data_IF_248867830779
#
_entry.id   IF_248867830779
#
_cell.length_a   1.000
_cell.length_b   1.000
_cell.length_c   1.000
_cell.angle_alpha   90.00
_cell.angle_beta   90.00
_cell.angle_gamma   90.00
#
_symmetry.space_group_name_H-M   'P 1'
#
loop_
_entity.id
_entity.type
_entity.pdbx_description
1 polymer ?
#
# COMPACT_ATOMS: atom_id res chain seq x y z
N UNK A 1 -47.78 -57.96 7.27
CA UNK A 1 -48.32 -56.31 7.35
C UNK A 1 -47.71 -55.86 8.49
N UNK A 2 -46.72 -54.96 7.83
CA UNK A 2 -46.21 -53.89 8.94
C UNK A 2 -45.76 -52.83 7.80
N UNK A 3 -46.57 -51.38 7.53
CA UNK A 3 -46.10 -50.02 6.82
C UNK A 3 -44.71 -49.67 7.90
N UNK A 4 -43.42 -49.28 6.90
CA UNK A 4 -42.77 -48.19 7.42
C UNK A 4 -43.20 -46.88 6.64
N UNK A 5 -43.55 -45.90 7.55
CA UNK A 5 -43.57 -44.50 6.97
C UNK A 5 -41.98 -44.14 7.04
N UNK A 6 -41.89 -44.08 5.74
CA UNK A 6 -40.32 -43.10 5.83
C UNK A 6 -40.89 -41.69 5.50
N UNK A 7 -40.18 -41.23 6.86
CA UNK A 7 -40.29 -39.68 7.19
C UNK A 7 -38.92 -39.06 6.66
N UNK A 8 -39.57 -38.32 4.86
CA UNK A 8 -38.84 -37.08 4.61
C UNK A 8 -38.18 -35.93 4.80
N UNK A 9 -37.22 -35.97 5.86
CA UNK A 9 -36.86 -35.01 6.29
C UNK A 9 -36.55 -33.70 5.22
N UNK A 10 -37.40 -32.73 5.42
CA UNK A 10 -37.25 -31.57 4.69
C UNK A 10 -35.72 -30.95 4.70
N UNK A 11 -34.86 -31.12 4.20
CA UNK A 11 -33.15 -30.21 4.16
C UNK A 11 -34.03 -28.91 3.82
N UNK A 12 -34.02 -27.79 4.51
CA UNK A 12 -34.38 -26.64 4.61
C UNK A 12 -32.83 -26.18 4.15
N UNK A 13 -32.85 -25.62 2.99
CA UNK A 13 -32.05 -25.28 1.85
C UNK A 13 -31.60 -23.53 2.88
N UNK A 14 -30.53 -23.87 3.59
CA UNK A 14 -30.30 -22.30 4.54
C UNK A 14 -29.57 -21.44 3.20
N UNK A 15 -30.88 -20.64 2.56
CA UNK A 15 -30.57 -19.38 2.21
C UNK A 15 -29.41 -18.51 2.48
N UNK A 16 -28.57 -18.85 1.12
CA UNK A 16 -27.56 -17.38 2.03
C UNK A 16 -28.09 -16.21 2.08
N UNK A 17 -27.40 -15.35 2.41
CA UNK A 17 -28.21 -14.15 2.54
C UNK A 17 -28.03 -13.36 0.98
N UNK A 18 -28.82 -12.65 1.57
CA UNK A 18 -29.30 -12.16 -0.47
C UNK A 18 -27.96 -11.34 -0.95
N UNK A 19 -27.26 -10.62 0.21
CA UNK A 19 -26.09 -9.61 -0.14
C UNK A 19 -25.17 -10.96 -0.73
N UNK A 20 -24.99 -12.34 -0.34
CA UNK A 20 -24.17 -13.12 -1.13
C UNK A 20 -24.96 -13.51 -2.81
N UNK A 21 -25.44 -13.25 -2.97
CA UNK A 21 -26.42 -13.12 -4.54
C UNK A 21 -26.17 -12.26 -5.46
N UNK A 22 -25.85 -10.88 -5.14
CA UNK A 22 -25.68 -9.68 -5.16
C UNK A 22 -24.46 -9.67 -5.71
N UNK A 23 -23.93 -9.50 -7.20
CA UNK A 23 -22.85 -9.26 -7.34
C UNK A 23 -22.97 -7.72 -7.54
N UNK A 24 -22.20 -7.17 -6.76
CA UNK A 24 -21.63 -5.81 -6.36
C UNK A 24 -20.92 -5.11 -7.90
N UNK A 25 -19.87 -6.16 -8.33
CA UNK A 25 -19.13 -5.53 -9.73
C UNK A 25 -19.95 -5.36 -10.46
N UNK A 26 -20.85 -6.42 -10.52
CA UNK A 26 -21.71 -6.14 -12.33
C UNK A 26 -22.82 -5.10 -11.77
N UNK A 27 -23.36 -4.76 -11.07
CA UNK A 27 -23.98 -4.03 -10.55
C UNK A 27 -23.63 -2.41 -10.47
N UNK A 28 -21.43 -2.18 -10.48
CA UNK A 28 -21.31 -1.27 -10.29
C UNK A 28 -20.78 -1.38 -11.82
N UNK A 29 -20.71 -1.67 -12.78
CA UNK A 29 -20.62 -1.64 -13.99
C UNK A 29 -19.31 -2.67 -14.02
N UNK A 30 -18.62 -3.66 -13.60
CA UNK A 30 -17.57 -4.54 -13.88
C UNK A 30 -18.09 -5.84 -14.28
N UNK A 31 -16.74 -6.11 -15.14
CA UNK A 31 -17.66 -7.75 -15.49
C UNK A 31 -17.85 -8.81 -14.71
N UNK A 32 -18.73 -9.72 -15.27
CA UNK A 32 -19.44 -10.93 -14.62
C UNK A 32 -18.27 -11.33 -13.69
N UNK A 33 -18.20 -11.43 -12.27
CA UNK A 33 -17.49 -12.62 -11.45
C UNK A 33 -16.42 -11.20 -10.42
N UNK A 34 -16.51 -9.94 -10.38
CA UNK A 34 -15.98 -9.15 -10.22
C UNK A 34 -16.62 -8.74 -8.93
N UNK A 35 -17.73 -9.08 -8.20
CA UNK A 35 -17.83 -8.39 -7.46
C UNK A 35 -17.32 -9.10 -6.03
N UNK A 36 -17.84 -8.38 -4.55
CA UNK A 36 -17.19 -8.64 -3.32
C UNK A 36 -17.43 -10.21 -3.28
N UNK A 37 -16.53 -10.76 -3.58
CA UNK A 37 -16.87 -12.38 -3.04
C UNK A 37 -16.86 -12.25 -1.62
N UNK A 38 -17.81 -12.74 -0.94
CA UNK A 38 -17.98 -12.88 0.38
C UNK A 38 -17.16 -13.97 0.65
N UNK A 39 -16.19 -15.00 0.43
CA UNK A 39 -15.66 -16.17 0.20
C UNK A 39 -14.06 -15.93 -0.23
N UNK A 40 -13.36 -17.18 1.11
CA UNK A 40 -11.87 -16.84 0.76
C UNK A 40 -10.94 -17.52 -0.33
N UNK A 41 -11.63 -17.73 -1.29
CA UNK A 41 -11.55 -18.05 -2.76
C UNK A 41 -10.80 -17.00 -3.31
N UNK A 42 -10.48 -15.95 -3.02
CA UNK A 42 -10.63 -14.55 -3.22
C UNK A 42 -9.03 -14.26 -3.91
N UNK A 43 -8.02 -14.79 -2.66
CA UNK A 43 -7.07 -14.33 -3.35
C UNK A 43 -6.70 -15.21 -4.47
N UNK A 44 -7.38 -16.18 -4.91
CA UNK A 44 -7.27 -16.80 -6.53
C UNK A 44 -7.64 -16.20 -7.10
N UNK A 45 -8.55 -14.96 -6.81
CA UNK A 45 -8.95 -14.46 -7.97
C UNK A 45 -8.87 -13.06 -7.64
N UNK A 46 -7.74 -12.23 -7.58
CA UNK A 46 -7.08 -11.05 -7.23
C UNK A 46 -8.02 -9.78 -8.04
N UNK A 47 -8.75 -9.99 -9.07
CA UNK A 47 -9.47 -8.80 -9.42
C UNK A 47 -10.76 -8.68 -8.32
N UNK A 48 -11.34 -9.93 -8.24
CA UNK A 48 -12.76 -9.67 -7.29
C UNK A 48 -11.86 -8.93 -6.57
N UNK A 49 -10.99 -8.72 -5.93
CA UNK A 49 -10.95 -8.56 -4.60
C UNK A 49 -10.69 -6.57 -5.17
N UNK A 50 -10.31 -6.01 -5.89
CA UNK A 50 -10.63 -4.44 -6.40
C UNK A 50 -12.09 -4.86 -6.11
N UNK A 51 -12.58 -5.11 -6.77
CA UNK A 51 -14.04 -4.91 -6.76
C UNK A 51 -14.57 -4.69 -5.37
N UNK A 52 -14.01 -5.39 -4.81
CA UNK A 52 -14.00 -5.84 -2.95
C UNK A 52 -13.70 -4.48 -2.26
N UNK A 53 -12.54 -3.92 -3.13
CA UNK A 53 -12.10 -2.95 -2.14
C UNK A 53 -12.90 -1.21 -2.37
N UNK A 54 -14.29 -1.31 -2.19
CA UNK A 54 -15.28 -0.52 -1.93
C UNK A 54 -16.09 -0.36 -0.45
N UNK A 55 -15.85 0.74 -0.22
CA UNK A 55 -17.01 1.15 1.40
C UNK A 55 -16.36 0.11 2.02
N UNK A 56 -15.17 0.08 2.59
CA UNK A 56 -14.64 -0.78 3.90
C UNK A 56 -14.59 -2.18 3.49
N UNK A 57 -14.22 -2.79 2.05
CA UNK A 57 -14.85 -3.78 1.75
C UNK A 57 -13.54 -4.65 2.37
N UNK A 58 -12.52 -4.87 2.21
CA UNK A 58 -11.39 -5.96 3.01
C UNK A 58 -11.54 -6.03 4.59
N UNK A 59 -11.69 -4.66 4.99
CA UNK A 59 -11.89 -4.45 6.67
C UNK A 59 -13.16 -4.99 7.53
N UNK A 60 -13.99 -5.09 6.55
CA UNK A 60 -15.69 -6.34 6.78
C UNK A 60 -14.50 -8.16 6.45
N UNK A 61 -14.01 -8.51 5.73
CA UNK A 61 -13.63 -10.11 6.24
C UNK A 61 -12.35 -10.28 6.80
N UNK A 62 -11.39 -8.94 6.83
CA UNK A 62 -10.04 -9.29 7.65
C UNK A 62 -10.54 -8.21 9.06
N UNK A 63 -9.52 -8.59 9.95
CA UNK A 63 -8.78 -8.02 11.44
C UNK A 63 -8.05 -7.41 10.99
N UNK A 64 -8.57 -5.64 11.20
CA UNK A 64 -8.10 -4.27 11.08
C UNK A 64 -8.08 -3.48 12.29
N UNK A 65 -6.75 -2.73 12.05
CA UNK A 65 -7.19 -1.50 13.31
C UNK A 65 -7.60 0.05 12.16
N UNK A 66 -8.59 0.78 13.35
CA UNK A 66 -8.44 2.03 12.51
C UNK A 66 -8.02 2.98 13.22
N UNK A 67 -7.25 4.40 12.14
CA UNK A 67 -6.74 5.28 12.35
C UNK A 67 -7.89 6.19 12.36
N UNK A 68 -8.01 7.43 13.59
CA UNK A 68 -8.87 7.94 13.04
C UNK A 68 -8.73 9.31 12.45
N UNK A 69 -10.00 9.79 11.93
CA UNK A 69 -9.52 10.68 11.31
C UNK A 69 -8.81 12.28 12.18
N UNK A 70 -8.15 13.23 11.54
CA UNK A 70 -7.75 14.37 12.25
C UNK A 70 -8.62 15.03 12.81
N UNK A 71 -8.38 15.60 14.03
CA UNK A 71 -9.38 16.38 14.17
C UNK A 71 -9.59 17.76 13.98
N UNK A 72 -8.23 17.88 13.33
CA UNK A 72 -8.20 19.46 12.06
C UNK A 72 -7.72 18.74 10.77
N UNK A 73 -8.77 18.40 10.45
CA UNK A 73 -8.66 18.32 8.53
C UNK A 73 -7.76 19.55 7.88
N UNK A 74 -6.87 19.18 7.30
CA UNK A 74 -6.50 19.99 6.37
C UNK A 74 -7.07 20.55 4.97
N UNK A 75 -7.54 21.63 4.75
CA UNK A 75 -7.61 22.17 3.37
C UNK A 75 -6.97 21.04 2.15
N UNK A 76 -7.99 20.49 1.09
CA UNK A 76 -7.73 20.47 0.03
C UNK A 76 -9.35 20.61 -0.80
N UNK A 77 -9.02 21.94 -1.51
CA UNK A 77 -10.29 22.19 -2.45
C UNK A 77 -10.04 22.41 -3.68
N UNK A 78 -11.46 22.53 -4.13
CA UNK A 78 -11.46 22.40 -5.67
C UNK A 78 -10.73 23.46 -6.25
N UNK A 79 -9.87 23.65 -7.44
CA UNK A 79 -9.22 24.82 -8.17
C UNK A 79 -10.07 25.58 -8.34
N UNK A 80 -9.75 26.96 -8.35
CA UNK A 80 -10.30 28.26 -8.20
C UNK A 80 -10.53 28.92 -9.77
N UNK A 81 -9.28 28.58 -10.48
CA UNK A 81 -9.09 28.63 -11.95
C UNK A 81 -9.78 27.44 -12.72
N UNK A 82 -9.91 28.05 -13.64
CA UNK A 82 -10.35 26.64 -14.84
C UNK A 82 -9.19 26.05 -14.84
N UNK A 83 -9.00 24.83 -14.68
CA UNK A 83 -7.65 23.80 -15.46
C UNK A 83 -8.35 24.15 -17.05
N UNK A 84 -7.30 23.89 -17.80
CA UNK A 84 -7.12 23.86 -19.12
C UNK A 84 -8.10 22.79 -19.61
N UNK A 85 -9.34 22.80 -20.33
CA UNK A 85 -10.35 22.18 -20.92
C UNK A 85 -9.74 21.25 -21.56
N UNK A 86 -8.60 21.08 -22.27
CA UNK A 86 -8.01 19.61 -23.22
C UNK A 86 -7.70 18.46 -21.90
N UNK A 87 -7.09 19.09 -20.93
CA UNK A 87 -6.12 18.50 -19.53
C UNK A 87 -7.27 18.06 -18.97
N UNK A 88 -8.45 18.23 -18.66
CA UNK A 88 -9.56 17.77 -18.16
C UNK A 88 -10.07 17.15 -18.77
N UNK A 89 -10.52 16.69 -19.93
CA UNK A 89 -10.97 15.81 -20.97
C UNK A 89 -9.78 14.71 -20.73
N UNK A 90 -8.39 15.14 -21.13
CA UNK A 90 -7.56 14.45 -21.31
C UNK A 90 -7.43 12.97 -20.00
N UNK A 91 -7.80 14.08 -18.39
CA UNK A 91 -7.67 13.08 -17.28
C UNK A 91 -8.62 12.34 -17.32
N UNK A 92 -10.02 12.75 -17.82
CA UNK A 92 -11.47 12.08 -17.72
C UNK A 92 -11.37 10.31 -18.89
N UNK A 93 -10.80 10.65 -19.99
CA UNK A 93 -10.70 9.83 -21.07
C UNK A 93 -9.91 8.91 -20.08
N UNK A 94 -8.37 8.86 -19.60
CA UNK A 94 -7.79 8.08 -18.70
C UNK A 94 -8.74 7.15 -18.10
N UNK A 95 -8.73 7.99 -17.13
CA UNK A 95 -10.36 7.23 -16.15
C UNK A 95 -10.72 6.42 -16.56
N UNK A 96 -11.70 6.48 -17.75
CA UNK A 96 -12.81 6.53 -18.60
C UNK A 96 -12.24 4.75 -19.16
N UNK A 97 -11.18 4.91 -20.45
CA UNK A 97 -10.43 4.25 -20.61
C UNK A 97 -9.49 2.74 -19.60
N UNK A 98 -8.97 3.22 -18.68
CA UNK A 98 -8.26 2.35 -18.29
C UNK A 98 -8.86 1.54 -16.89
N UNK A 99 -10.00 1.64 -16.32
CA UNK A 99 -10.85 0.98 -15.70
C UNK A 99 -10.60 1.81 -13.71
N UNK A 100 -10.28 3.05 -13.99
CA UNK A 100 -10.44 3.23 -12.81
C UNK A 100 -11.12 3.29 -11.91
N UNK A 101 -10.77 3.15 -10.64
CA UNK A 101 -12.17 3.81 -9.64
C UNK A 101 -11.80 5.10 -8.60
N UNK A 102 -11.03 5.56 -9.05
CA UNK A 102 -10.65 6.71 -8.83
C UNK A 102 -9.31 7.91 -9.08
N UNK A 103 -9.20 8.72 -9.67
CA UNK A 103 -8.13 9.29 -10.18
C UNK A 103 -8.20 11.01 -9.47
N UNK A 104 -7.28 11.35 -9.13
CA UNK A 104 -7.00 13.02 -8.49
C UNK A 104 -6.05 13.30 -8.52
N UNK A 105 -6.08 14.74 -9.16
CA UNK A 105 -5.06 15.11 -9.45
C UNK A 105 -4.95 16.75 -8.55
N UNK A 106 -3.58 16.64 -7.99
CA UNK A 106 -3.95 18.22 -6.83
C UNK A 106 -2.19 18.81 -7.05
N UNK A 107 -2.03 20.39 -6.39
CA UNK A 107 -0.76 21.20 -6.64
C UNK A 107 -1.31 21.68 -5.18
N UNK A 108 -0.36 21.71 -4.57
CA UNK A 108 -0.02 22.98 -3.50
C UNK A 108 -1.42 22.10 -2.19
N UNK A 109 -2.80 22.62 -1.98
CA UNK A 109 -3.86 22.66 -1.62
C UNK A 109 -5.18 22.36 -2.87
N UNK A 110 -5.14 22.64 -4.15
CA UNK A 110 -6.18 22.54 -4.82
C UNK A 110 -6.41 21.22 -5.79
N UNK A 111 -7.05 21.09 -5.61
CA UNK A 111 -7.77 19.78 -6.63
C UNK A 111 -8.01 20.10 -7.90
N UNK A 112 -7.11 19.40 -8.95
CA UNK A 112 -7.25 20.20 -10.46
C UNK A 112 -8.26 19.04 -11.09
N UNK A 113 -8.33 18.19 -10.93
CA UNK A 113 -9.44 16.69 -11.45
C UNK A 113 -9.46 16.11 -9.94
N UNK A 114 -10.64 15.69 -10.41
CA UNK A 114 -11.35 14.43 -9.00
C UNK A 114 -12.18 13.56 -9.99
N UNK A 115 -12.46 12.36 -9.83
CA UNK A 115 -13.67 11.85 -10.65
C UNK A 115 -13.84 10.35 -9.97
N UNK A 116 -14.64 9.80 -9.46
CA UNK A 116 -14.62 8.59 -9.28
C UNK A 116 -15.76 7.74 -9.93
N UNK A 117 -15.46 6.41 -10.15
CA UNK A 117 -16.37 5.67 -11.23
C UNK A 117 -16.97 4.13 -10.58
N UNK A 118 -17.54 3.57 -11.27
CA UNK A 118 -18.65 2.43 -10.69
C UNK A 118 -18.94 2.28 -9.25
N UNK A 119 -20.10 3.40 -9.19
CA UNK A 119 -20.31 3.96 -7.92
C UNK A 119 -19.71 3.94 -6.76
N UNK A 120 -18.30 4.62 -6.92
CA UNK A 120 -17.31 4.85 -5.69
C UNK A 120 -17.37 6.90 -5.48
N UNK A 121 -17.72 6.83 -4.27
CA UNK A 121 -17.61 8.08 -3.92
C UNK A 121 -16.58 8.47 -3.11
N UNK A 122 -16.00 10.06 -2.75
CA UNK A 122 -15.47 10.51 -1.25
C UNK A 122 -14.83 9.72 -0.57
N UNK A 123 -16.00 9.50 -0.19
CA UNK A 123 -16.29 8.63 1.34
C UNK A 123 -15.79 7.17 1.41
N UNK A 124 -15.42 6.72 0.49
CA UNK A 124 -15.21 5.13 0.63
C UNK A 124 -13.24 5.12 0.30
N UNK A 125 -13.11 4.23 1.45
CA UNK A 125 -11.64 3.65 1.35
C UNK A 125 -11.25 3.04 -0.10
N UNK A 126 -10.12 2.95 -0.33
CA UNK A 126 -9.46 2.44 -1.19
C UNK A 126 -8.25 1.16 -0.64
N UNK A 127 -8.35 -0.08 -1.42
CA UNK A 127 -6.84 -0.38 -0.39
C UNK A 127 -5.63 -0.41 -1.33
N UNK A 128 -4.46 0.18 -0.75
CA UNK A 128 -3.74 0.56 -1.27
C UNK A 128 -2.54 -0.40 -2.04
N UNK A 129 -2.65 -1.49 -1.56
CA UNK A 129 -1.83 -2.63 -1.43
C UNK A 129 -0.25 -2.18 -1.18
N UNK A 130 0.31 -2.35 -2.21
CA UNK A 130 2.37 -2.02 -1.73
C UNK A 130 2.53 -0.54 -1.58
N UNK A 131 1.05 0.54 -2.06
CA UNK A 131 1.60 2.09 -1.55
C UNK A 131 1.72 2.12 0.27
N UNK A 132 1.52 1.02 0.75
CA UNK A 132 1.40 0.76 2.30
C UNK A 132 3.09 0.63 2.53
N UNK A 133 3.82 0.17 1.63
CA UNK A 133 5.50 0.58 2.22
C UNK A 133 5.88 1.71 2.18
N UNK A 134 5.22 2.50 1.73
CA UNK A 134 5.90 4.19 1.30
C UNK A 134 5.23 5.10 3.40
N UNK A 135 4.34 4.32 3.82
CA UNK A 135 3.65 4.94 4.80
C UNK A 135 4.97 4.68 5.99
N UNK A 136 5.30 3.04 6.01
CA UNK A 136 6.12 3.27 6.86
C UNK A 136 7.41 3.25 6.42
N UNK A 137 8.05 3.73 5.32
CA UNK A 137 9.25 4.82 4.72
C UNK A 137 9.18 5.91 5.71
N UNK A 138 7.95 6.61 5.35
CA UNK A 138 7.72 8.03 6.05
C UNK A 138 7.87 7.86 7.63
N UNK A 139 6.90 7.02 8.22
CA UNK A 139 6.84 6.81 9.48
C UNK A 139 8.35 6.39 10.17
N UNK A 140 9.17 5.69 9.20
CA UNK A 140 10.71 5.39 9.73
C UNK A 140 11.83 7.02 9.37
N UNK A 141 11.42 7.64 8.48
CA UNK A 141 11.84 9.42 8.49
C UNK A 141 11.34 10.03 10.19
N UNK A 142 10.28 9.76 10.49
CA UNK A 142 9.55 10.77 11.80
C UNK A 142 10.42 10.13 12.80
N UNK A 143 10.33 8.56 13.28
CA UNK A 143 11.29 8.15 13.76
C UNK A 143 12.98 8.36 13.96
N UNK A 144 13.51 8.95 12.70
CA UNK A 144 14.79 9.04 12.79
C UNK A 144 14.56 10.65 13.24
N UNK A 145 13.83 11.68 12.54
CA UNK A 145 13.62 12.96 13.13
C UNK A 145 13.72 12.74 14.39
N UNK A 146 12.88 12.22 15.36
CA UNK A 146 12.51 12.21 16.98
C UNK A 146 13.94 11.67 17.74
N UNK A 147 14.77 10.97 16.51
CA UNK A 147 15.99 10.35 17.80
C UNK A 147 15.87 9.02 18.21
N UNK A 148 14.63 8.82 17.95
CA UNK A 148 14.46 6.96 18.18
C UNK A 148 15.02 5.76 17.47
N UNK A 149 15.30 6.49 16.06
CA UNK A 149 16.27 5.25 15.14
C UNK A 149 17.47 6.33 15.42
N UNK A 150 18.66 5.97 15.77
CA UNK A 150 19.72 6.64 15.59
C UNK A 150 20.93 6.83 14.33
N UNK A 151 20.84 5.14 13.30
CA UNK A 151 20.84 5.70 11.90
C UNK A 151 20.34 4.66 11.21
N UNK A 152 20.01 4.94 10.24
CA UNK A 152 19.37 3.63 9.13
C UNK A 152 20.66 2.58 8.61
N UNK A 153 21.72 2.77 9.46
CA UNK A 153 22.91 1.73 8.97
C UNK A 153 23.24 0.65 9.95
N UNK A 154 22.33 1.58 11.07
CA UNK A 154 22.16 0.41 12.53
C UNK A 154 21.72 -0.97 12.03
N UNK A 155 21.91 -1.89 12.49
CA UNK A 155 21.43 -3.52 12.62
C UNK A 155 19.64 -3.80 13.09
N UNK A 156 19.09 -4.26 12.27
CA UNK A 156 17.84 -4.54 12.86
C UNK A 156 17.80 -4.82 14.74
N UNK A 157 18.39 -5.77 15.19
CA UNK A 157 18.64 -6.26 16.28
C UNK A 157 18.87 -5.17 17.47
N UNK A 158 19.50 -3.87 17.07
CA UNK A 158 19.58 -3.11 17.55
C UNK A 158 18.18 -2.58 18.53
N UNK A 159 17.50 -2.20 18.11
CA UNK A 159 15.83 -1.87 17.93
C UNK A 159 14.98 -3.11 18.18
N UNK A 160 15.02 -4.30 17.65
CA UNK A 160 14.39 -5.71 17.65
C UNK A 160 14.60 -6.17 19.05
N UNK A 161 15.21 -6.77 20.05
CA UNK A 161 15.99 -7.43 21.17
C UNK A 161 15.81 -8.82 20.78
N UNK A 162 14.54 -9.40 20.34
CA UNK A 162 14.21 -10.34 19.88
C UNK A 162 14.85 -11.59 19.17
N UNK A 163 15.57 -10.36 18.14
CA UNK A 163 16.43 -10.99 17.06
C UNK A 163 17.57 -10.98 16.89
N UNK A 164 18.27 -10.81 18.40
CA UNK A 164 19.55 -11.02 18.54
C UNK A 164 20.02 -12.36 18.21
N UNK A 165 21.02 -12.92 17.49
CA UNK A 165 21.05 -14.37 17.88
C UNK A 165 20.79 -14.83 15.95
N UNK A 166 19.34 -13.99 15.75
CA UNK A 166 19.08 -14.56 14.84
C UNK A 166 19.86 -13.61 13.27
N UNK A 167 19.82 -15.11 12.43
CA UNK A 167 20.19 -15.11 10.94
C UNK A 167 19.70 -13.31 10.44
N UNK A 168 18.75 -12.65 10.47
CA UNK A 168 18.43 -11.18 10.02
C UNK A 168 18.84 -10.48 10.73
N UNK A 169 19.52 -10.85 12.63
CA UNK A 169 19.58 -9.59 12.91
C UNK A 169 20.79 -8.22 12.78
N UNK A 170 21.89 -9.17 11.58
CA UNK A 170 22.59 -7.81 11.32
C UNK A 170 22.28 -7.14 10.07
N UNK A 171 20.80 -7.26 9.92
CA UNK A 171 20.43 -6.95 8.93
C UNK A 171 20.09 -5.36 8.83
N UNK A 172 20.66 -3.99 7.95
CA UNK A 172 20.79 -2.76 8.55
C UNK A 172 19.38 -2.21 8.08
N UNK A 173 18.51 -1.21 8.70
CA UNK A 173 17.05 -0.34 8.37
C UNK A 173 17.62 0.08 6.69
N UNK A 174 18.52 0.88 6.38
CA UNK A 174 18.53 0.73 5.19
C UNK A 174 18.63 0.03 3.97
N UNK A 175 19.38 -1.58 4.43
CA UNK A 175 19.17 -2.37 3.45
C UNK A 175 17.50 -3.13 3.47
N UNK A 176 17.18 -3.09 4.76
CA UNK A 176 15.64 -3.15 4.27
C UNK A 176 14.59 -2.53 3.59
N UNK A 177 15.16 -0.70 3.60
CA UNK A 177 14.14 0.21 3.67
C UNK A 177 14.45 -0.24 1.86
N UNK A 178 15.76 -0.35 1.47
CA UNK A 178 16.21 -0.07 -0.19
C UNK A 178 15.48 -1.87 -0.68
N UNK A 179 14.94 -2.66 -0.01
CA UNK A 179 14.72 -4.18 -0.30
C UNK A 179 16.21 -4.49 -1.10
N UNK A 180 17.44 -4.46 -0.06
CA UNK A 180 18.38 -5.04 -0.70
C UNK A 180 19.08 -5.83 0.87
N UNK A 181 18.57 -6.39 1.81
CA UNK A 181 18.36 -6.82 2.82
C UNK A 181 18.87 -8.59 2.82
N UNK A 182 19.50 -8.86 1.05
CA UNK A 182 20.12 -9.88 1.09
C UNK A 182 19.43 -10.91 0.88
N UNK A 183 17.64 -10.85 1.62
CA UNK A 183 17.53 -11.96 1.56
C UNK A 183 16.63 -12.58 0.64
N UNK A 184 16.85 -13.67 -0.17
CA UNK A 184 16.11 -13.75 -1.57
C UNK A 184 15.14 -15.16 -1.39
N UNK A 185 14.22 -14.61 -1.88
CA UNK A 185 12.70 -14.94 -1.21
C UNK A 185 12.12 -15.94 -3.10
N UNK A 186 13.01 -15.55 -3.76
CA UNK A 186 12.79 -15.45 -5.83
C UNK A 186 12.89 -17.13 -5.63
N UNK A 187 13.89 -17.69 -5.05
CA UNK A 187 14.26 -19.34 -5.05
C UNK A 187 12.64 -19.71 -4.60
N UNK A 188 12.29 -19.33 -3.60
CA UNK A 188 10.82 -20.08 -3.40
C UNK A 188 9.53 -19.63 -4.14
N UNK A 189 9.55 -18.30 -4.61
CA UNK A 189 8.52 -18.00 -5.10
C UNK A 189 8.56 -18.37 -6.96
N UNK A 190 9.49 -18.78 -6.60
CA UNK A 190 9.76 -18.71 -8.66
C UNK A 190 9.58 -20.15 -8.75
N UNK A 191 9.41 -20.55 -7.79
CA UNK A 191 8.89 -22.15 -8.07
C UNK A 191 7.28 -22.96 -7.75
N UNK A 192 6.58 -22.91 -8.73
CA UNK A 192 5.39 -23.40 -8.29
C UNK A 192 5.11 -24.91 -7.85
N UNK A 193 6.00 -25.41 -7.50
CA UNK A 193 5.60 -26.52 -6.84
C UNK A 193 5.79 -26.38 -4.90
N UNK A 194 6.20 -25.26 -4.60
CA UNK A 194 6.78 -25.19 -3.04
C UNK A 194 5.63 -24.80 -2.39
N UNK A 195 3.70 -24.38 -2.89
CA UNK A 195 3.19 -23.64 -1.96
C UNK A 195 3.71 -22.62 -1.20
N UNK A 196 4.27 -21.48 -1.58
CA UNK A 196 4.93 -20.18 -1.10
C UNK A 196 3.73 -19.77 -0.50
N UNK A 197 3.48 -19.02 -1.85
CA UNK A 197 1.56 -18.49 -1.78
C UNK A 197 1.33 -18.67 -0.04
N UNK A 198 0.99 -19.84 0.07
CA UNK A 198 0.47 -20.53 0.99
C UNK A 198 1.26 -20.32 2.57
N UNK A 199 2.22 -20.18 2.74
CA UNK A 199 3.36 -20.45 3.23
C UNK A 199 3.96 -19.30 3.85
N UNK A 200 4.36 -17.81 3.08
CA UNK A 200 4.13 -16.60 2.52
C UNK A 200 3.15 -15.83 3.20
N UNK A 201 2.17 -16.12 2.41
CA UNK A 201 0.40 -15.09 3.41
C UNK A 201 0.24 -15.43 4.64
N UNK A 202 0.78 -16.82 4.66
CA UNK A 202 0.20 -17.53 5.74
C UNK A 202 0.80 -17.04 6.92
N UNK A 203 2.01 -17.00 7.25
CA UNK A 203 3.29 -16.85 8.03
C UNK A 203 3.37 -15.14 8.46
N UNK A 204 3.46 -14.57 6.83
CA UNK A 204 4.08 -13.38 7.51
C UNK A 204 2.97 -11.97 6.63
N UNK A 205 1.50 -12.80 5.78
CA UNK A 205 0.82 -11.69 6.09
C UNK A 205 -0.36 -12.06 6.34
N UNK A 206 -1.50 -11.90 5.39
CA UNK A 206 -3.09 -12.33 5.93
C UNK A 206 -3.20 -13.49 5.41
N UNK A 207 -3.79 -14.40 6.13
CA UNK A 207 -3.92 -15.75 5.75
C UNK A 207 -5.41 -15.50 4.99
N UNK A 208 -5.57 -15.96 3.67
CA UNK A 208 -6.84 -15.82 3.22
C UNK A 208 -7.94 -16.88 3.46
N UNK A 209 -7.48 -17.66 4.47
CA UNK A 209 -8.51 -18.84 4.95
C UNK A 209 -8.86 -18.54 6.58
N UNK A 210 -10.17 -17.84 6.59
CA UNK A 210 -10.68 -17.27 7.86
C UNK A 210 -10.52 -18.70 8.82
N UNK A 211 -10.13 -18.97 10.16
CA UNK A 211 -10.08 -19.55 11.33
C UNK A 211 -8.08 -20.12 11.43
N UNK A 212 -7.46 -19.81 10.28
CA UNK A 212 -5.87 -20.02 10.73
C UNK A 212 -5.61 -18.33 11.03
N UNK A 213 -5.20 -18.48 12.23
CA UNK A 213 -4.23 -18.01 13.16
C UNK A 213 -2.65 -17.98 12.44
N UNK A 214 -3.27 -16.35 11.94
CA UNK A 214 -1.59 -15.54 11.37
C UNK A 214 -1.32 -15.27 12.81
N UNK A 215 0.50 -15.57 12.71
CA UNK A 215 1.52 -14.46 13.39
C UNK A 215 2.42 -14.22 12.39
N UNK A 216 2.17 -13.00 11.80
CA UNK A 216 3.41 -12.16 11.26
C UNK A 216 4.91 -12.82 11.97
N UNK A 217 4.93 -12.51 13.23
CA UNK A 217 6.17 -12.57 13.92
C UNK A 217 7.11 -13.67 13.94
N UNK A 218 5.93 -14.51 14.43
CA UNK A 218 5.98 -16.05 15.04
C UNK A 218 6.68 -16.36 13.70
N UNK A 219 6.06 -16.19 12.41
CA UNK A 219 6.54 -16.60 11.23
C UNK A 219 7.56 -16.44 10.66
N UNK A 220 7.98 -15.35 10.60
CA UNK A 220 9.72 -14.35 10.60
C UNK A 220 10.66 -15.33 11.48
N UNK A 221 10.36 -15.30 12.93
CA UNK A 221 11.26 -16.21 13.95
C UNK A 221 11.86 -17.60 13.23
N UNK A 222 10.61 -18.24 12.54
CA UNK A 222 10.55 -19.63 12.52
C UNK A 222 11.16 -19.73 10.75
N UNK A 223 11.38 -18.82 10.25
CA UNK A 223 11.98 -18.70 8.59
C UNK A 223 12.98 -19.07 8.42
N UNK A 224 13.63 -19.96 7.99
CA UNK A 224 14.97 -20.49 8.41
C UNK A 224 15.34 -20.46 6.43
N UNK A 225 14.93 -19.74 5.76
CA UNK A 225 15.81 -19.48 4.61
C UNK A 225 16.85 -18.36 4.19
N UNK A 226 17.85 -18.69 3.65
CA UNK A 226 19.13 -18.28 4.18
C UNK A 226 19.18 -16.66 3.79
N UNK A 227 19.89 -15.89 4.06
CA UNK A 227 20.43 -14.68 3.60
C UNK A 227 21.67 -15.52 2.40
N UNK A 228 21.67 -15.56 1.24
CA UNK A 228 22.11 -16.12 0.52
C UNK A 228 22.78 -14.69 -0.62
N UNK A 229 22.38 -13.93 0.02
CA UNK A 229 22.89 -12.92 -1.23
C UNK A 229 24.01 -11.69 0.06
N UNK A 230 24.84 -10.96 -0.43
CA UNK A 230 25.12 -9.94 1.02
C UNK A 230 23.94 -8.88 0.66
N UNK A 231 23.66 -7.85 1.79
CA UNK A 231 22.86 -6.87 2.01
C UNK A 231 23.71 -5.63 1.26
N UNK A 232 23.04 -4.85 0.69
CA UNK A 232 23.16 -3.85 -0.48
C UNK A 232 23.47 -4.37 -1.59
N UNK A 233 23.99 -5.58 -2.25
CA UNK A 233 24.49 -5.96 -3.94
C UNK A 233 23.35 -6.29 -4.68
N UNK A 234 22.18 -6.52 -4.27
CA UNK A 234 21.09 -6.79 -4.83
C UNK A 234 19.53 -6.70 -4.34
N UNK A 235 18.67 -6.33 -5.17
CA UNK A 235 17.58 -5.90 -5.04
C UNK A 235 16.47 -7.00 -4.99
N UNK A 236 16.03 -7.36 -3.84
CA UNK A 236 14.89 -8.66 -3.70
C UNK A 236 13.64 -7.47 -3.12
N UNK A 237 12.55 -7.21 -3.66
CA UNK A 237 11.59 -6.94 -3.26
C UNK A 237 10.90 -8.05 -2.38
N UNK A 238 10.31 -7.65 -1.37
CA UNK A 238 9.63 -8.12 -0.62
C UNK A 238 8.72 -7.84 0.84
N UNK A 239 7.86 -8.28 1.01
CA UNK A 239 6.70 -8.30 2.37
C UNK A 239 7.93 -8.54 3.86
N UNK A 240 8.55 -9.15 4.07
CA UNK A 240 9.53 -9.49 5.05
C UNK A 240 10.15 -7.93 5.28
N UNK A 241 10.66 -7.26 4.47
CA UNK A 241 11.54 -6.15 4.94
C UNK A 241 10.91 -5.26 5.29
N UNK A 242 9.25 -4.72 4.94
CA UNK A 242 8.52 -3.74 5.64
C UNK A 242 8.17 -4.54 6.58
N UNK A 243 7.50 -5.57 7.27
CA UNK A 243 7.21 -6.32 8.37
C UNK A 243 8.27 -6.33 9.77
N UNK A 244 9.89 -6.25 8.92
CA UNK A 244 10.97 -6.47 9.53
C UNK A 244 10.56 -4.56 9.97
N UNK A 245 10.78 -3.66 9.49
CA UNK A 245 10.88 -2.05 10.00
C UNK A 245 10.14 -1.96 10.47
N UNK A 246 8.57 -2.14 10.38
CA UNK A 246 7.53 -2.18 11.49
C UNK A 246 7.21 -2.50 12.55
N UNK A 247 7.98 -3.89 12.85
CA UNK A 247 8.64 -4.26 14.22
C UNK A 247 9.14 -3.56 14.62
N UNK A 248 10.34 -2.75 14.34
CA UNK A 248 11.41 -1.84 14.69
C UNK A 248 10.44 -0.89 15.43
N UNK A 249 9.71 -0.45 14.20
CA UNK A 249 8.86 1.07 14.37
C UNK A 249 8.10 0.69 16.31
N UNK A 250 7.27 -0.73 16.30
CA UNK A 250 6.50 -0.75 17.40
C UNK A 250 6.92 -0.82 18.44
N UNK A 251 8.81 -1.41 18.38
CA UNK A 251 9.05 -1.30 19.46
C UNK A 251 10.30 -0.54 19.83
N UNK A 252 10.56 0.86 19.14
CA UNK A 252 11.12 2.27 19.78
C UNK A 252 9.69 3.03 20.16
N UNK A 253 8.85 2.85 19.43
CA UNK A 253 7.87 3.73 19.92
C UNK A 253 6.88 3.05 21.17
N UNK A 254 6.62 1.72 20.91
CA UNK A 254 6.29 0.99 22.25
C UNK A 254 4.77 0.75 22.37
N UNK A 255 4.17 0.91 21.03
CA UNK A 255 2.81 0.99 20.59
C UNK A 255 2.97 0.08 19.18
N UNK A 256 1.78 -0.23 19.09
CA UNK A 256 0.54 -0.87 17.89
C UNK A 256 0.89 0.17 16.76
N UNK A 257 1.71 -0.09 14.97
CA UNK A 257 2.17 0.65 14.19
C UNK A 257 0.67 1.33 13.18
N UNK A 258 -0.42 1.51 13.64
CA UNK A 258 -1.46 2.14 13.60
C UNK A 258 -1.59 3.27 14.32
N UNK A 259 -1.37 2.91 15.53
CA UNK A 259 -0.71 4.27 16.66
C UNK A 259 0.05 4.69 16.28
N UNK A 260 1.20 4.75 16.03
CA UNK A 260 1.95 5.25 15.58
C UNK A 260 1.85 6.11 14.54
N UNK A 261 1.35 5.56 13.80
CA UNK A 261 1.05 6.05 12.28
C UNK A 261 -0.04 7.34 12.34
N UNK A 262 -1.55 6.88 13.36
CA UNK A 262 -1.96 7.79 14.09
C UNK A 262 -1.57 9.71 14.04
N UNK A 263 -0.85 8.82 15.16
CA UNK A 263 -0.43 10.33 15.75
C UNK A 263 0.68 11.22 15.59
N UNK A 264 1.71 10.11 14.58
CA UNK A 264 2.53 10.89 13.79
C UNK A 264 2.80 11.25 12.70
N UNK A 265 1.62 10.80 12.14
CA UNK A 265 1.62 11.24 10.34
C UNK A 265 -0.41 11.41 10.06
N UNK A 266 -1.31 10.50 10.09
CA UNK A 266 -2.18 10.59 10.50
C UNK A 266 -3.33 11.96 10.63
N UNK A 267 -2.83 12.19 12.27
CA UNK A 267 -3.45 13.83 12.48
C UNK A 267 -2.66 14.50 12.00
N UNK A 268 -0.92 14.44 12.25
CA UNK A 268 -0.21 15.77 11.57
C UNK A 268 -0.72 16.14 10.11
N UNK A 269 -1.19 15.58 9.13
CA UNK A 269 -1.11 15.16 7.78
C UNK A 269 -2.51 16.00 7.42
N UNK A 270 -3.55 16.02 8.42
CA UNK A 270 -5.10 16.44 8.56
C UNK A 270 -5.79 15.77 7.71
N UNK A 271 -5.56 14.39 8.04
CA UNK A 271 -6.45 13.89 7.35
C UNK A 271 -7.65 13.92 7.75
N UNK A 272 -8.83 13.98 6.64
CA UNK A 272 -9.92 14.13 6.52
C UNK A 272 -11.12 13.04 7.27
N UNK A 273 -10.67 12.03 6.84
CA UNK A 273 -10.94 10.33 6.86
C UNK A 273 -10.59 9.55 7.88
N UNK A 274 -11.33 8.76 8.41
CA UNK A 274 -10.77 7.52 9.00
C UNK A 274 -10.33 6.35 7.80
N UNK A 275 -8.72 6.08 8.45
CA UNK A 275 -8.11 5.34 7.76
C UNK A 275 -7.93 3.47 8.46
N UNK A 276 -7.89 2.43 7.68
CA UNK A 276 -8.10 1.19 7.96
C UNK A 276 -6.61 0.17 7.76
N UNK A 277 -5.92 -0.25 8.78
CA UNK A 277 -4.66 -1.59 8.97
C UNK A 277 -4.90 -2.67 8.80
N UNK A 278 -5.01 -3.73 7.79
CA UNK A 278 -5.02 -4.80 8.03
C UNK A 278 -4.08 -5.67 9.14
N UNK A 279 -4.84 -6.10 9.65
CA UNK A 279 -4.20 -7.22 10.83
C UNK A 279 -3.98 -8.22 10.87
N UNK A 280 -3.08 -9.08 11.65
CA UNK A 280 -3.18 -10.60 11.43
C UNK A 280 -3.79 -10.81 13.20
N UNK A 281 -3.79 -12.11 13.39
CA UNK A 281 -4.46 -12.78 14.16
C UNK A 281 -4.27 -12.12 15.57
N UNK A 282 -3.05 -11.81 15.77
CA UNK A 282 -2.35 -11.16 17.06
C UNK A 282 -2.21 -9.76 16.86
N UNK A 283 -2.96 -9.18 16.19
CA UNK A 283 -2.86 -7.50 15.64
C UNK A 283 -1.63 -7.21 15.21
N UNK A 284 -0.93 -7.69 15.05
CA UNK A 284 0.45 -7.18 14.27
C UNK A 284 0.38 -6.78 12.81
N UNK A 285 0.77 -5.49 12.06
CA UNK A 285 0.16 -5.22 10.96
C UNK A 285 0.61 -5.38 9.72
N UNK A 286 -0.42 -5.55 8.63
CA UNK A 286 0.14 -6.10 7.21
C UNK A 286 0.68 -5.03 7.29
N UNK A 287 1.86 -4.34 7.00
CA UNK A 287 2.48 -3.19 6.63
C UNK A 287 3.54 -3.30 4.95
N UNK A 288 3.31 -4.31 4.67
CA UNK A 288 3.66 -4.71 3.20
C UNK A 288 2.60 -4.26 2.37
N UNK A 289 1.05 -4.23 2.48
CA UNK A 289 -0.04 -4.01 1.54
C UNK A 289 -1.67 -3.08 2.64
N UNK A 290 -1.55 -3.46 3.60
CA UNK A 290 -2.99 -3.45 4.32
C UNK A 290 -3.25 -2.20 4.81
N UNK A 291 -2.83 -1.13 4.13
CA UNK A 291 -3.42 0.14 4.66
C UNK A 291 -4.83 0.54 3.48
N UNK A 292 -5.65 1.31 4.05
CA UNK A 292 -6.94 1.70 3.20
C UNK A 292 -7.19 3.02 3.93
N UNK A 293 -7.13 3.91 2.28
CA UNK A 293 -7.53 5.55 2.97
C UNK A 293 -8.73 5.82 1.93
N UNK A 294 -9.20 6.97 1.71
CA UNK A 294 -9.90 7.68 0.73
C UNK A 294 -8.95 8.36 0.04
N UNK A 295 -9.54 8.25 -1.98
CA UNK A 295 -8.64 8.88 -2.41
C UNK A 295 -8.12 10.01 -1.87
N UNK A 296 -8.67 10.92 -1.37
CA UNK A 296 -8.58 12.40 -1.45
C UNK A 296 -7.02 12.36 0.05
N UNK A 297 -7.48 11.65 0.98
CA UNK A 297 -6.60 11.16 1.74
C UNK A 297 -5.13 10.32 1.64
N UNK A 298 -5.49 9.40 0.57
CA UNK A 298 -4.35 9.34 0.39
C UNK A 298 -3.58 10.51 -1.08
N UNK A 299 -4.35 11.61 -1.71
CA UNK A 299 -3.86 12.55 -2.23
C UNK A 299 -3.02 13.55 -1.54
N UNK A 300 -3.48 13.51 -0.40
CA UNK A 300 -2.79 14.10 0.82
C UNK A 300 -0.93 13.98 1.30
N UNK A 301 -0.94 12.61 0.86
CA UNK A 301 0.01 11.70 1.16
C UNK A 301 1.02 11.95 0.32
N UNK A 302 0.14 12.13 -0.91
CA UNK A 302 1.30 12.45 -1.80
C UNK A 302 1.46 13.97 -1.83
N UNK A 303 0.88 15.01 -1.67
CA UNK A 303 0.86 16.25 -1.36
C UNK A 303 2.09 16.52 -0.52
N UNK A 304 2.19 15.55 1.05
CA UNK A 304 3.09 15.69 1.82
C UNK A 304 4.77 15.44 1.11
N UNK A 305 4.78 14.77 0.48
CA UNK A 305 6.27 14.57 -0.12
C UNK A 305 5.70 15.42 -1.42
N UNK A 306 5.50 15.83 -2.46
CA UNK A 306 5.51 17.31 -3.15
C UNK A 306 6.04 18.29 -2.23
N UNK A 307 5.29 18.44 -0.93
CA UNK A 307 6.06 19.77 -0.36
C UNK A 307 6.90 19.83 0.85
N UNK A 308 8.10 18.65 0.71
CA UNK A 308 8.72 18.49 1.20
C UNK A 308 8.65 18.04 2.73
N UNK A 309 7.41 17.31 3.20
CA UNK A 309 7.55 16.82 4.23
C UNK A 309 6.66 18.36 5.13
N UNK A 310 5.81 19.23 4.40
CA UNK A 310 5.33 20.50 5.56
C UNK A 310 3.51 20.18 5.02
N UNK A 311 2.84 20.42 6.04
CA UNK A 311 1.66 20.63 6.19
C UNK A 311 1.07 21.78 6.97
N UNK A 312 0.34 22.69 6.65
CA UNK A 312 -0.05 24.10 7.11
C UNK A 312 1.28 24.56 8.06
N UNK A 313 3.01 24.49 7.17
CA UNK A 313 3.54 25.06 7.89
C UNK A 313 4.18 24.35 8.91
N UNK A 314 3.99 23.50 8.97
CA UNK A 314 4.45 22.24 10.27
C UNK A 314 5.02 21.28 9.23
N UNK A 315 6.50 20.85 9.79
CA UNK A 315 7.47 20.04 9.65
C UNK A 315 6.85 18.27 9.97
N UNK A 316 6.15 17.72 9.16
CA UNK A 316 5.95 16.59 9.23
C UNK A 316 6.83 15.17 9.37
N UNK A 317 7.49 15.38 8.08
CA UNK A 317 8.57 14.46 7.73
C UNK A 317 9.57 15.58 7.26
N UNK A 318 10.89 14.96 8.10
CA UNK A 318 11.85 16.07 7.83
C UNK A 318 12.53 16.11 6.06
N UNK A 319 12.67 17.13 5.88
CA UNK A 319 13.23 17.20 4.48
C UNK A 319 14.69 16.45 4.04
N UNK A 320 15.03 16.33 4.90
CA UNK A 320 16.36 15.86 4.54
C UNK A 320 16.26 14.65 4.75
N UNK A 321 14.84 13.96 5.35
CA UNK A 321 14.31 12.19 4.75
C UNK A 321 13.92 12.20 3.47
N UNK A 322 13.32 13.17 2.71
CA UNK A 322 12.35 13.08 1.84
C UNK A 322 13.44 13.80 0.80
N UNK A 323 14.61 14.34 0.65
CA UNK A 323 15.88 14.23 0.32
C UNK A 323 16.65 13.23 -0.29
N UNK A 324 16.73 12.60 1.44
CA UNK A 324 17.42 11.26 0.99
C UNK A 324 17.00 10.04 0.21
N UNK A 325 15.75 10.00 0.20
CA UNK A 325 15.30 9.21 -0.53
C UNK A 325 14.68 9.50 -1.83
N UNK A 326 14.94 10.78 -2.32
CA UNK A 326 14.70 11.57 -3.66
C UNK A 326 16.48 11.24 -4.56
N UNK A 327 17.37 11.08 -3.57
CA UNK A 327 18.76 10.77 -3.88
C UNK A 327 19.03 9.15 -4.47
N UNK A 328 19.41 9.06 -5.65
CA UNK A 328 19.30 8.23 -6.31
C UNK A 328 21.35 7.71 -6.32
N UNK A 329 22.06 6.89 -5.50
CA UNK A 329 23.42 6.85 -5.77
C UNK A 329 23.70 5.82 -6.59
N UNK A 330 24.81 5.51 -6.52
CA UNK A 330 25.01 4.95 -8.22
C UNK A 330 25.16 3.04 -7.75
N UNK A 331 25.31 3.14 -5.89
CA UNK A 331 25.31 1.37 -5.52
C UNK A 331 23.62 1.27 -5.42
N UNK A 332 23.14 2.44 -5.12
CA UNK A 332 20.86 2.13 -4.90
C UNK A 332 20.40 2.21 -6.19
N UNK A 333 21.12 2.77 -7.03
CA UNK A 333 21.00 2.98 -8.61
C UNK A 333 21.54 1.29 -9.26
N UNK A 334 22.47 0.80 -8.86
CA UNK A 334 22.92 -0.63 -9.47
C UNK A 334 22.30 -1.84 -9.14
N UNK A 335 21.31 -1.61 -8.19
CA UNK A 335 20.36 -2.38 -7.94
C UNK A 335 19.04 -2.29 -8.98
N UNK A 336 19.90 -2.88 -10.26
CA UNK A 336 18.37 -2.72 -11.32
C UNK A 336 17.66 -3.57 -11.31
N UNK A 337 16.51 -3.55 -11.47
CA UNK A 337 15.51 -4.00 -11.86
C UNK A 337 16.48 -5.03 -13.70
N UNK A 338 15.82 -6.09 -13.40
CA UNK A 338 16.40 -6.66 -14.48
C UNK A 338 15.03 -6.77 -15.55
N UNK A 339 14.34 -5.53 -15.51
CA UNK A 339 13.14 -5.24 -16.09
C UNK A 339 12.94 -3.77 -16.36
N UNK A 340 12.73 -4.09 -18.31
CA UNK A 340 12.51 -2.84 -18.85
C UNK A 340 11.41 -1.89 -18.21
N UNK A 341 11.57 -1.51 -16.97
CA UNK A 341 10.47 -0.75 -16.67
C UNK A 341 11.19 0.78 -16.57
N UNK A 342 9.97 2.07 -16.58
CA UNK A 342 10.55 3.49 -16.61
C UNK A 342 11.38 3.89 -15.72
N UNK A 343 11.14 2.84 -14.32
CA UNK A 343 11.27 3.11 -12.38
C UNK A 343 12.69 2.93 -13.08
N UNK A 344 13.52 4.34 -12.72
CA UNK A 344 14.81 4.22 -12.01
C UNK A 344 15.88 3.62 -10.80
N UNK A 345 14.83 3.55 -10.28
CA UNK A 345 15.61 3.49 -8.68
C UNK A 345 14.17 2.81 -7.28
N UNK A 346 14.79 2.61 -6.34
CA UNK A 346 13.90 2.39 -5.54
C UNK A 346 14.91 2.67 -3.49
N UNK A 347 14.14 3.47 -3.19
CA UNK A 347 14.58 3.92 -1.62
C UNK A 347 13.85 4.39 -0.60
N UNK A 348 13.78 3.63 0.41
CA UNK A 348 13.01 4.11 1.24
C UNK A 348 11.23 3.84 1.20
N UNK A 349 11.62 2.65 0.67
CA UNK A 349 10.14 2.00 -0.06
C UNK A 349 9.16 3.26 -0.93
N UNK A 350 10.31 3.55 -1.81
CA UNK A 350 9.68 4.73 -2.51
C UNK A 350 9.97 4.36 -4.21
N UNK A 351 9.64 4.12 -5.41
CA UNK A 351 9.74 3.78 -6.18
C UNK A 351 10.74 5.35 -7.15
N UNK A 352 11.48 5.56 -7.65
CA UNK A 352 12.08 6.59 -8.45
C UNK A 352 11.32 6.52 -9.64
N UNK A 353 10.59 7.89 -10.12
CA UNK A 353 10.14 7.96 -11.48
C UNK A 353 11.28 9.20 -12.40
N UNK A 354 12.15 9.77 -11.77
CA UNK A 354 13.05 10.47 -12.93
C UNK A 354 14.60 10.17 -12.26
N UNK A 355 15.57 10.43 -13.37
CA UNK A 355 16.81 10.63 -13.03
C UNK A 355 17.23 11.39 -11.82
N UNK A 356 16.97 12.37 -11.86
CA UNK A 356 17.04 13.57 -10.68
C UNK A 356 16.38 13.50 -9.60
N UNK A 357 15.49 12.40 -9.46
CA UNK A 357 15.01 12.04 -7.72
C UNK A 357 13.80 13.21 -7.61
N UNK A 358 13.63 14.05 -8.75
CA UNK A 358 12.65 15.09 -8.10
C UNK A 358 11.16 13.82 -8.30
N UNK A 359 10.93 12.96 -9.29
CA UNK A 359 9.85 12.86 -9.33
C UNK A 359 9.94 11.04 -8.26
N UNK A 360 9.02 10.59 -7.39
CA UNK A 360 8.82 10.05 -6.65
C UNK A 360 7.12 9.25 -7.44
N UNK A 361 7.25 7.98 -6.69
CA UNK A 361 5.79 7.34 -6.92
C UNK A 361 5.72 6.16 -5.91
N UNK A 362 4.57 5.90 -5.39
CA UNK A 362 4.12 4.59 -4.66
C UNK A 362 3.73 3.92 -5.47
N UNK A 363 3.78 2.45 -5.66
CA UNK A 363 2.62 1.31 -6.44
C UNK A 363 2.31 0.50 -5.89
N UNK A 364 1.21 0.43 -5.92
CA UNK A 364 0.53 -0.81 -5.39
C UNK A 364 0.26 -2.17 -6.68
N UNK A 365 -0.26 -2.93 -6.53
CA UNK A 365 -0.36 -4.16 -7.30
C UNK A 365 -2.27 -3.53 -7.66
N UNK A 366 -2.45 -3.88 -9.10
CA UNK A 366 -3.51 -3.51 -9.75
C UNK A 366 -3.35 -2.06 -10.43
N UNK A 367 -2.73 -1.63 -10.73
CA UNK A 367 -2.15 -0.18 -11.00
C UNK A 367 -2.87 1.01 -9.67
N UNK A 368 -2.59 0.14 -8.33
CA UNK A 368 -2.84 1.66 -7.52
C UNK A 368 -1.78 2.62 -7.54
N UNK A 369 -1.81 3.70 -7.88
CA UNK A 369 -0.43 5.18 -7.90
C UNK A 369 -0.60 5.82 -7.14
N UNK A 370 0.16 6.37 -6.53
CA UNK A 370 0.59 8.33 -6.07
C UNK A 370 1.93 8.31 -7.11
N UNK A 371 1.67 9.25 -7.89
CA UNK A 371 3.07 9.90 -8.41
C UNK A 371 3.10 11.36 -7.55
N UNK A 372 4.37 11.45 -7.48
CA UNK A 372 4.76 12.79 -7.09
C UNK A 372 6.00 13.50 -7.73
N UNK A 373 5.93 14.52 -8.13
CA UNK A 373 7.07 15.61 -8.25
C UNK A 373 6.72 16.85 -7.24
N UNK A 374 8.54 16.82 -6.78
CA UNK A 374 8.72 18.04 -5.78
C UNK A 374 9.38 19.27 -6.48
N UNK A 375 9.23 19.33 -7.82
CA UNK A 375 9.24 20.30 -8.25
C UNK A 375 8.43 21.38 -8.11
N UNK A 376 7.39 20.63 -9.39
CA UNK A 376 5.96 21.79 -9.24
C UNK A 376 5.21 21.76 -8.53
N UNK A 377 5.13 20.84 -7.07
CA UNK A 377 4.42 20.34 -6.00
C UNK A 377 3.20 19.86 -6.52
N UNK A 378 2.98 18.96 -7.59
CA UNK A 378 2.01 18.37 -8.14
C UNK A 378 2.14 16.59 -7.22
N UNK A 379 0.96 16.04 -7.63
CA UNK A 379 0.93 15.00 -7.23
C UNK A 379 -0.39 14.42 -8.01
N UNK A 380 -0.44 13.11 -8.34
CA UNK A 380 -1.49 12.26 -8.76
C UNK A 380 -1.96 10.89 -8.09
N UNK A 381 -3.20 11.03 -7.66
CA UNK A 381 -3.30 9.46 -6.74
C UNK A 381 -4.56 8.81 -8.19
N UNK A 382 -4.41 7.42 -7.87
CA UNK A 382 -5.15 6.89 -8.79
C UNK A 382 -5.27 5.31 -7.92
N UNK A 383 -6.95 5.14 -8.07
CA UNK A 383 -7.25 3.76 -7.79
C UNK A 383 -7.51 3.02 -8.77
N UNK A 384 -7.50 1.09 -8.77
CA UNK A 384 -7.77 1.14 -10.78
C UNK A 384 -8.09 -0.84 -9.80
N UNK A 385 -8.79 -1.41 -11.01
CA UNK A 385 -9.69 -2.27 -11.01
C UNK A 385 -8.13 -3.39 -11.75
N UNK A 386 -7.32 -3.03 -11.86
CA UNK A 386 -6.39 -4.11 -12.55
C UNK A 386 -5.51 -3.32 -13.92
N UNK A 387 -4.39 -4.24 -14.77
CA UNK A 387 -3.55 -3.51 -15.42
C UNK A 387 -4.19 -3.54 -16.68
N UNK A 388 -4.11 -2.66 -17.30
CA UNK A 388 -4.78 -2.43 -18.98
C UNK A 388 -3.32 -2.05 -19.66
N UNK A 389 -3.30 -2.62 -20.98
CA UNK A 389 -2.02 -2.22 -21.82
C UNK A 389 -1.67 -0.76 -21.96
N UNK A 390 -0.68 -0.21 -21.83
CA UNK A 390 -0.72 1.26 -22.03
C UNK A 390 -0.87 2.06 -20.73
N UNK A 391 -1.46 1.82 -20.03
CA UNK A 391 -2.03 2.51 -19.01
C UNK A 391 -0.85 3.38 -18.14
N UNK A 392 -0.14 2.63 -17.79
CA UNK A 392 1.38 3.34 -17.33
C UNK A 392 2.16 4.24 -17.81
N UNK A 393 1.91 4.38 -19.34
CA UNK A 393 2.57 4.95 -20.49
C UNK A 393 1.82 6.44 -20.37
N UNK A 394 0.56 6.32 -20.58
CA UNK A 394 -0.62 7.30 -20.27
C UNK A 394 -0.73 8.29 -19.04
N UNK A 395 -0.70 7.11 -17.79
CA UNK A 395 -0.09 8.16 -16.82
C UNK A 395 0.48 8.72 -16.63
N UNK A 396 1.55 8.69 -16.83
CA UNK A 396 2.77 9.10 -16.99
C UNK A 396 2.67 10.35 -17.81
N UNK A 397 2.39 10.52 -19.05
CA UNK A 397 2.12 11.18 -19.85
C UNK A 397 1.44 11.87 -19.30
N UNK A 398 0.00 12.40 -18.47
CA UNK A 398 -1.25 12.75 -18.20
C UNK A 398 0.00 13.65 -17.21
N UNK A 399 0.19 12.90 -16.32
CA UNK A 399 1.33 13.02 -14.87
C UNK A 399 1.92 14.27 -14.97
N UNK A 400 2.91 14.01 -16.39
CA UNK A 400 3.98 15.08 -16.88
C UNK A 400 3.16 16.29 -17.47
N UNK A 401 2.24 16.33 -17.61
CA UNK A 401 1.11 17.61 -18.50
C UNK A 401 0.61 18.23 -17.80
N UNK A 402 0.44 17.43 -16.36
CA UNK A 402 -0.34 18.20 -14.80
C UNK A 402 0.67 18.78 -14.37
N UNK A 403 2.26 18.66 -14.52
CA UNK A 403 3.64 19.03 -13.87
C UNK A 403 4.27 20.47 -14.21
N UNK A 404 3.82 19.91 -15.90
CA UNK A 404 4.29 21.25 -16.50
C UNK A 404 3.10 22.83 -16.92
N UNK A 405 1.44 22.67 -16.21
CA UNK A 405 0.76 23.47 -15.64
C UNK A 405 0.95 24.44 -14.94
#
# INVERSE_FOLDING_TARGET
>A
MNKRHFLLGSLSSLALPTWAQDSWGEKAGYPTGWGPAGSLQMWEGIKEYHVGNFSGGLEKMFAHQVLRASPKPSNLIEAKRKVNTSFFMDASDYANTYNLTGLLIARGNEIWHEQYRFNRTAEMRFFGWSMTKSIVGLLTGIALQEGLFTSVDDPIEKYVKSLQGHHFAGITLRNLLNMTSGINICEAFCSPSNGFERYGYSQIGISPRRGEGTDQIKGLMQFQWGINQTQGTSFNYTDICPVMVAWALESVYAKPLPRIAEQKLWHPLGANDDATWLTDSKGFTFSGAGFSATLRDWARIGLLVAQNGIVDGQQIVSKSWLDATSRHDDIEGAVRFNVARPQRGYKNFFWHHSKDGQKLRMAGNHAQNILVDKKSGTTLAQTSVGYANNAEEVMFALFKSACEM
#
